data_IF_261997612815
#
_entry.id   IF_261997612815
#
_cell.length_a   1.000
_cell.length_b   1.000
_cell.length_c   1.000
_cell.angle_alpha   90.00
_cell.angle_beta   90.00
_cell.angle_gamma   90.00
#
_symmetry.space_group_name_H-M   'P 1'
#
loop_
_entity.id
_entity.type
_entity.pdbx_description
1 polymer ?
#
# COMPACT_ATOMS: atom_id res chain seq x y z
N UNK A 1 15.37 -2.01 -9.14
CA UNK A 1 14.53 -0.22 -9.76
C UNK A 1 15.66 0.45 -10.57
N UNK A 2 16.19 1.36 -9.40
CA UNK A 2 17.42 2.22 -9.67
C UNK A 2 16.41 3.37 -11.07
N UNK A 3 17.55 3.28 -12.19
CA UNK A 3 17.02 4.28 -13.22
C UNK A 3 15.89 3.54 -14.16
N UNK A 4 16.05 2.12 -14.33
CA UNK A 4 15.53 1.40 -14.96
C UNK A 4 13.77 1.83 -15.69
N UNK A 5 13.36 1.65 -14.84
CA UNK A 5 11.98 2.60 -15.63
C UNK A 5 11.91 3.97 -16.03
N UNK A 6 12.69 4.82 -15.18
CA UNK A 6 13.20 6.06 -15.69
C UNK A 6 14.24 6.05 -16.79
N UNK A 7 14.88 5.18 -17.17
CA UNK A 7 15.30 5.17 -18.49
C UNK A 7 13.60 5.03 -19.90
N UNK A 8 13.54 4.31 -19.39
CA UNK A 8 12.04 3.70 -20.54
C UNK A 8 11.01 4.92 -20.57
N UNK A 9 10.94 5.63 -19.28
CA UNK A 9 9.85 6.72 -18.97
C UNK A 9 10.46 8.13 -19.45
N UNK A 10 11.72 8.35 -19.74
CA UNK A 10 12.61 9.83 -20.02
C UNK A 10 12.36 10.53 -18.66
N UNK A 11 12.12 9.84 -17.34
CA UNK A 11 11.83 10.73 -16.29
C UNK A 11 13.52 10.91 -15.68
N UNK A 12 13.56 12.68 -15.68
CA UNK A 12 14.94 13.02 -15.57
C UNK A 12 14.58 13.83 -14.19
N UNK A 13 15.82 14.48 -13.71
CA UNK A 13 16.12 15.51 -12.84
C UNK A 13 17.02 16.57 -12.88
N UNK A 14 16.91 17.83 -12.48
CA UNK A 14 17.41 18.86 -13.02
C UNK A 14 17.23 19.98 -12.20
N UNK A 15 16.98 21.32 -12.82
CA UNK A 15 17.18 22.53 -13.07
C UNK A 15 16.27 22.87 -14.14
N UNK A 16 15.07 23.56 -13.96
CA UNK A 16 14.77 24.49 -14.72
C UNK A 16 15.48 25.12 -15.69
N UNK A 17 15.24 25.31 -17.26
CA UNK A 17 16.17 25.89 -17.98
C UNK A 17 17.35 25.17 -18.28
N UNK A 18 18.33 24.52 -17.19
CA UNK A 18 19.10 23.79 -17.43
C UNK A 18 19.27 22.19 -18.26
N UNK A 19 20.42 21.48 -18.25
CA UNK A 19 20.28 20.42 -18.71
C UNK A 19 20.23 19.37 -18.00
N UNK A 20 19.11 18.59 -18.12
CA UNK A 20 18.97 16.84 -16.95
C UNK A 20 20.22 17.17 -16.35
N UNK A 21 20.18 16.92 -15.31
CA UNK A 21 21.78 16.01 -14.53
C UNK A 21 21.58 14.79 -14.55
N UNK A 22 20.65 13.76 -14.21
CA UNK A 22 20.63 12.54 -14.67
C UNK A 22 19.01 12.04 -14.86
N UNK A 23 19.22 10.29 -14.56
CA UNK A 23 17.81 9.55 -14.53
C UNK A 23 17.31 9.41 -12.85
N UNK A 24 16.17 9.71 -12.70
CA UNK A 24 15.71 9.58 -11.28
C UNK A 24 15.97 7.48 -10.96
N UNK A 25 16.26 7.27 -9.56
CA UNK A 25 15.32 5.98 -9.21
C UNK A 25 14.40 5.94 -8.79
N UNK A 26 13.47 5.00 -9.31
CA UNK A 26 11.94 4.88 -8.76
C UNK A 26 11.60 3.49 -7.62
N UNK A 27 11.08 3.91 -7.14
CA UNK A 27 10.58 2.90 -6.40
C UNK A 27 9.26 2.54 -6.05
N UNK A 28 8.46 1.61 -5.76
CA UNK A 28 7.52 0.73 -5.43
C UNK A 28 7.15 -0.18 -4.85
N UNK A 29 6.11 -0.58 -4.12
CA UNK A 29 5.72 -1.29 -2.55
C UNK A 29 4.33 -0.42 -2.75
N UNK A 30 3.87 -2.44 -2.87
CA UNK A 30 2.18 -2.65 -1.95
C UNK A 30 2.22 -2.61 -0.48
N UNK A 31 1.46 -1.34 0.14
CA UNK A 31 1.32 -1.43 1.76
C UNK A 31 -0.30 -1.13 2.15
N UNK A 32 -1.31 -2.29 1.68
CA UNK A 32 -0.93 -3.65 1.89
C UNK A 32 -2.19 -4.01 0.40
N UNK A 33 -2.09 -5.24 -0.23
CA UNK A 33 -2.84 -5.62 -1.25
C UNK A 33 -4.03 -5.65 0.03
N UNK A 34 -5.44 -4.61 -0.60
CA UNK A 34 -6.32 -4.99 0.12
C UNK A 34 -7.42 -6.42 0.07
N UNK A 35 -7.28 -6.50 -0.61
CA UNK A 35 -8.34 -8.04 -0.75
C UNK A 35 -7.64 -9.25 0.58
N UNK A 36 -6.29 -9.39 -0.17
CA UNK A 36 -5.20 -10.35 0.97
C UNK A 36 -5.50 -9.87 2.50
N UNK A 37 -5.44 -8.51 2.93
CA UNK A 37 -5.52 -7.85 4.08
C UNK A 37 -6.89 -8.78 4.76
N UNK A 38 -7.79 -8.63 4.08
CA UNK A 38 -9.07 -8.80 4.54
C UNK A 38 -9.16 -10.30 4.46
N UNK A 39 -8.56 -11.13 3.54
CA UNK A 39 -8.84 -12.80 3.91
C UNK A 39 -7.99 -12.76 4.99
N UNK A 40 -6.74 -12.30 5.50
CA UNK A 40 -5.96 -12.28 6.37
C UNK A 40 -6.45 -12.03 7.92
N UNK A 41 -7.16 -10.67 7.79
CA UNK A 41 -7.76 -10.55 9.07
C UNK A 41 -9.16 -11.55 9.25
N UNK A 42 -10.23 -11.69 8.13
CA UNK A 42 -11.20 -12.98 8.65
C UNK A 42 -10.25 -13.95 9.54
N UNK A 43 -9.38 -14.95 8.52
CA UNK A 43 -8.78 -16.16 9.18
C UNK A 43 -8.45 -16.38 10.63
N UNK A 44 -7.92 -14.45 10.48
CA UNK A 44 -6.71 -14.53 12.04
C UNK A 44 -8.10 -13.83 13.51
N UNK A 45 -8.96 -13.84 12.65
CA UNK A 45 -9.79 -12.90 14.20
C UNK A 45 -11.21 -13.68 14.06
N UNK A 46 -11.33 -15.12 13.24
CA UNK A 46 -12.27 -15.55 13.65
C UNK A 46 -12.79 -16.17 15.05
N UNK A 47 -13.89 -16.36 15.56
CA UNK A 47 -14.29 -16.76 16.74
C UNK A 47 -14.97 -18.34 16.35
N UNK A 48 -14.95 -18.72 17.61
CA UNK A 48 -16.00 -20.26 17.23
C UNK A 48 -17.43 -20.18 17.27
N UNK A 49 -17.75 -19.16 17.13
CA UNK A 49 -19.08 -19.08 16.79
C UNK A 49 -19.46 -18.44 15.28
N UNK A 50 -18.58 -18.46 14.82
CA UNK A 50 -18.13 -18.14 12.97
C UNK A 50 -18.21 -16.75 12.61
N UNK A 51 -18.12 -16.02 13.93
CA UNK A 51 -17.80 -14.12 13.46
C UNK A 51 -16.46 -13.81 13.39
N UNK A 52 -16.26 -12.74 13.13
CA UNK A 52 -15.22 -12.19 12.97
C UNK A 52 -14.82 -10.80 14.17
N UNK A 53 -13.45 -11.09 14.80
CA UNK A 53 -13.91 -9.58 15.63
C UNK A 53 -12.81 -8.39 14.71
N UNK A 54 -13.46 -7.59 14.72
CA UNK A 54 -12.83 -6.15 13.79
C UNK A 54 -11.02 -5.57 14.63
N UNK A 55 -10.08 -6.03 13.77
CA UNK A 55 -9.22 -5.63 14.65
C UNK A 55 -9.13 -3.69 15.73
N UNK A 56 -8.28 -3.75 16.74
CA UNK A 56 -8.67 -2.18 17.32
C UNK A 56 -8.63 -1.31 16.01
N UNK A 57 -7.29 -1.34 15.58
CA UNK A 57 -7.07 -0.16 14.42
C UNK A 57 -7.88 0.38 13.34
N UNK A 58 -8.96 -0.84 13.16
CA UNK A 58 -10.13 -0.41 11.99
C UNK A 58 -11.02 0.07 12.95
N UNK A 59 -11.64 0.08 13.76
CA UNK A 59 -12.53 0.35 14.34
C UNK A 59 -12.90 2.26 14.22
N UNK A 60 -12.11 3.50 14.20
CA UNK A 60 -12.49 4.20 13.53
C UNK A 60 -13.56 4.38 12.52
N UNK A 61 -13.15 3.31 11.64
CA UNK A 61 -13.28 3.52 10.67
C UNK A 61 -14.78 2.69 9.95
N UNK A 62 -15.64 2.03 11.10
CA UNK A 62 -16.15 0.88 11.05
C UNK A 62 -17.68 1.11 11.28
N UNK A 63 -18.07 2.57 11.93
CA UNK A 63 -19.06 3.04 12.26
C UNK A 63 -20.01 2.25 13.44
N UNK A 64 -18.65 2.28 13.99
CA UNK A 64 -19.63 1.63 15.59
C UNK A 64 -19.52 -0.03 15.61
N UNK A 65 -18.88 -0.50 14.33
CA UNK A 65 -19.16 -1.95 14.57
C UNK A 65 -17.48 -2.48 15.23
N UNK A 66 -17.44 -3.41 15.92
CA UNK A 66 -16.38 -4.35 16.57
C UNK A 66 -16.32 -5.68 15.81
N UNK A 67 -17.40 -6.50 15.49
CA UNK A 67 -17.55 -7.53 15.15
C UNK A 67 -18.74 -8.18 14.01
N UNK A 68 -18.37 -8.86 13.32
CA UNK A 68 -18.78 -9.06 12.09
C UNK A 68 -19.37 -10.53 12.03
#
# INVERSE_FOLDING_TARGET
CTDYQARRLNTRYGTEGEKPKGFVHTLNATAIATTRAAVAIIENFQQADGKVKIPKALWPYMSGIKEI
#
